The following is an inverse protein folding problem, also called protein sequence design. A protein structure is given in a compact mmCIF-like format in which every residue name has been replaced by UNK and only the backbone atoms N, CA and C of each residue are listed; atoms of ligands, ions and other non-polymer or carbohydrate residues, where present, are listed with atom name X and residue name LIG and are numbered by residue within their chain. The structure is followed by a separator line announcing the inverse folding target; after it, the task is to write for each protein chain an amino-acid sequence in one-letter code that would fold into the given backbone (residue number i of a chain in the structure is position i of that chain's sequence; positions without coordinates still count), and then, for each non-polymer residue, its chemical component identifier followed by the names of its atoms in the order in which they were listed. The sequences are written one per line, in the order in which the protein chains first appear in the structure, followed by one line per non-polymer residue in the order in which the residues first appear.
data_IF_195334796802
#
_entry.id   IF_195334796802
#
_cell.length_a   1.000
_cell.length_b   1.000
_cell.length_c   1.000
_cell.angle_alpha   90.00
_cell.angle_beta   90.00
_cell.angle_gamma   90.00
#
_symmetry.space_group_name_H-M   'P 1'
#
loop_
_entity.id
_entity.type
_entity.pdbx_description
1 polymer ?
#
# COMPACT_ATOMS: atom_id res chain seq x y z
N UNK A 1 37.68 15.72 74.80
CA UNK A 1 36.16 15.91 74.76
C UNK A 1 36.00 16.39 73.25
N UNK A 2 36.01 15.56 72.39
CA UNK A 2 35.48 16.71 71.08
C UNK A 2 34.17 15.75 70.65
N UNK A 3 33.44 16.26 70.50
CA UNK A 3 32.13 15.45 70.16
C UNK A 3 32.11 15.48 68.36
N UNK A 4 32.07 14.44 68.28
CA UNK A 4 31.81 13.81 66.79
C UNK A 4 30.48 14.21 66.64
N UNK A 5 30.46 15.06 65.49
CA UNK A 5 29.50 15.49 64.54
C UNK A 5 28.62 14.56 63.68
N UNK A 6 28.03 13.52 64.37
CA UNK A 6 26.70 13.00 63.11
C UNK A 6 26.26 13.11 61.94
N UNK A 7 26.25 12.59 60.86
CA UNK A 7 26.30 12.86 59.65
C UNK A 7 24.84 13.15 59.60
N UNK A 8 24.42 14.64 59.23
CA UNK A 8 23.21 14.63 58.78
C UNK A 8 21.97 13.87 57.50
N UNK A 9 21.27 12.87 58.37
CA UNK A 9 20.61 11.74 57.89
C UNK A 9 19.60 12.50 56.02
N UNK A 10 20.27 11.98 55.07
CA UNK A 10 20.22 12.34 53.83
C UNK A 10 18.63 12.35 54.12
N UNK A 11 17.67 12.80 53.55
CA UNK A 11 15.93 13.14 53.73
C UNK A 11 15.28 12.22 52.94
N UNK A 12 15.35 11.61 52.72
CA UNK A 12 14.82 9.96 52.03
C UNK A 12 13.48 10.86 51.09
N UNK A 13 14.35 10.90 49.69
CA UNK A 13 13.11 11.53 48.65
C UNK A 13 12.12 10.74 48.96
N UNK A 14 11.53 11.35 49.32
CA UNK A 14 9.65 10.57 49.54
C UNK A 14 8.93 10.23 48.34
N UNK A 15 8.95 8.43 48.04
CA UNK A 15 8.47 8.14 46.94
C UNK A 15 7.16 8.09 48.02
N UNK A 16 6.06 8.10 46.61
CA UNK A 16 4.76 8.50 46.59
C UNK A 16 4.09 6.83 47.15
N UNK A 17 3.46 6.75 47.65
CA UNK A 17 2.62 5.76 48.37
C UNK A 17 2.40 4.99 46.95
N UNK A 18 2.29 3.89 46.91
CA UNK A 18 1.23 2.93 45.75
C UNK A 18 -0.11 3.30 45.54
N UNK A 19 -0.66 2.98 44.53
CA UNK A 19 -2.22 3.36 43.93
C UNK A 19 -3.10 2.16 44.88
N UNK A 20 -2.62 1.38 45.25
CA UNK A 20 -3.66 -0.12 45.77
C UNK A 20 -3.48 0.48 47.58
N UNK A 21 -2.49 1.25 47.86
CA UNK A 21 -2.47 1.56 49.59
C UNK A 21 -2.92 2.72 49.57
N UNK A 22 -3.36 4.06 48.56
CA UNK A 22 -3.38 4.86 48.68
C UNK A 22 -5.32 4.62 48.75
N UNK A 23 -5.98 3.73 47.72
CA UNK A 23 -6.82 3.22 47.88
C UNK A 23 -7.91 2.78 48.74
N UNK A 24 -7.28 2.26 49.09
CA UNK A 24 -7.32 1.32 50.23
C UNK A 24 -7.25 2.14 51.94
N UNK A 25 -6.75 3.11 52.08
CA UNK A 25 -6.63 4.11 53.03
C UNK A 25 -5.65 3.44 53.93
N UNK A 26 -4.35 2.66 53.59
CA UNK A 26 -3.73 1.68 54.13
C UNK A 26 -2.56 2.56 54.23
N UNK A 27 -1.19 2.72 55.12
CA UNK A 27 0.09 3.04 55.32
C UNK A 27 0.76 1.88 54.58
N UNK A 28 1.31 2.70 53.15
CA UNK A 28 2.10 1.74 52.29
C UNK A 28 3.60 2.27 52.91
N UNK A 29 4.74 1.28 53.07
CA UNK A 29 6.17 0.83 53.70
C UNK A 29 6.97 1.32 52.73
N UNK A 30 6.03 1.72 51.03
CA UNK A 30 6.92 2.61 50.21
C UNK A 30 8.42 1.66 49.30
N UNK A 31 8.29 0.25 49.99
CA UNK A 31 9.28 -0.45 49.18
C UNK A 31 9.40 -0.50 48.14
N UNK A 32 10.70 -0.61 47.22
CA UNK A 32 11.00 -0.63 46.04
C UNK A 32 11.65 -2.23 45.73
N UNK A 33 10.99 -2.48 44.01
CA UNK A 33 10.45 -2.69 43.53
C UNK A 33 8.97 -2.20 43.86
N UNK A 34 8.58 -3.44 44.75
CA UNK A 34 7.51 -3.38 45.17
C UNK A 34 6.99 -3.21 46.69
N UNK A 35 5.91 -2.96 47.37
CA UNK A 35 5.53 -2.81 48.44
C UNK A 35 5.35 -3.47 49.15
N UNK A 36 5.74 -4.26 50.49
CA UNK A 36 5.53 -5.47 51.26
C UNK A 36 3.48 -5.89 50.71
N UNK A 37 2.85 -4.78 51.32
CA UNK A 37 1.61 -5.32 51.41
C UNK A 37 1.13 -5.80 49.85
N UNK A 38 1.83 -5.39 48.46
CA UNK A 38 1.60 -5.33 47.39
C UNK A 38 2.03 -6.78 47.09
N UNK A 39 3.33 -7.30 47.60
CA UNK A 39 4.38 -8.27 47.66
C UNK A 39 3.27 -9.53 48.24
N UNK A 40 2.57 -9.34 49.55
CA UNK A 40 2.14 -9.94 50.06
C UNK A 40 0.73 -10.73 49.79
N UNK A 41 0.30 -9.59 48.83
CA UNK A 41 -0.91 -9.84 48.08
C UNK A 41 -0.71 -10.28 46.79
N UNK A 42 0.42 -10.95 45.94
CA UNK A 42 0.66 -11.15 44.36
C UNK A 42 0.20 -10.04 43.68
N UNK A 43 -0.02 -8.99 43.88
CA UNK A 43 -0.51 -8.07 42.73
C UNK A 43 0.33 -6.81 42.24
N UNK A 44 0.15 -6.56 41.48
CA UNK A 44 1.14 -5.16 40.64
C UNK A 44 1.09 -4.27 41.45
N UNK A 45 2.36 -3.61 41.48
CA UNK A 45 2.44 -2.06 42.49
C UNK A 45 2.33 -1.10 41.36
N UNK A 46 1.33 -0.41 41.38
CA UNK A 46 1.93 0.77 40.94
C UNK A 46 1.78 1.90 41.18
N UNK A 47 2.67 3.18 40.79
CA UNK A 47 2.43 4.35 41.62
C UNK A 47 0.98 5.13 41.22
N UNK A 48 0.80 5.85 42.27
CA UNK A 48 -0.45 6.95 41.95
C UNK A 48 -0.35 8.67 41.42
N UNK A 49 -0.41 9.16 40.58
CA UNK A 49 -0.07 10.10 39.44
C UNK A 49 -1.27 11.00 40.64
N UNK A 50 -0.62 11.91 41.66
CA UNK A 50 -1.19 12.68 42.39
C UNK A 50 -2.42 14.05 41.88
N UNK A 51 -1.69 14.23 40.65
CA UNK A 51 -2.93 15.41 39.83
C UNK A 51 -4.29 14.93 39.10
N UNK A 52 -4.23 13.52 39.16
CA UNK A 52 -5.26 12.92 38.40
C UNK A 52 -5.73 11.91 39.11
N UNK A 53 -4.99 11.43 40.11
CA UNK A 53 -5.09 10.06 40.90
C UNK A 53 -5.21 8.51 39.97
N UNK A 54 -4.54 8.65 38.97
CA UNK A 54 -4.15 7.47 37.96
C UNK A 54 -3.50 6.73 38.40
N UNK A 55 -3.50 5.51 37.78
CA UNK A 55 -2.42 4.40 38.05
C UNK A 55 -1.34 4.66 36.80
N UNK A 56 0.11 4.93 37.23
CA UNK A 56 1.09 5.10 36.50
C UNK A 56 2.45 3.72 36.84
N UNK A 57 3.16 3.54 36.20
CA UNK A 57 4.17 2.44 36.40
C UNK A 57 5.32 3.08 37.21
N UNK A 58 5.90 2.48 38.47
CA UNK A 58 6.87 3.07 39.19
C UNK A 58 7.89 3.75 38.38
N UNK A 59 8.81 3.33 37.44
CA UNK A 59 9.71 3.78 36.96
C UNK A 59 8.96 3.76 35.31
N UNK A 60 8.91 5.26 35.21
CA UNK A 60 8.40 5.59 33.60
C UNK A 60 9.59 5.36 32.94
N UNK A 61 10.99 5.37 33.16
CA UNK A 61 11.99 4.65 32.70
C UNK A 61 11.94 3.83 31.82
N UNK A 62 12.02 2.46 32.75
CA UNK A 62 11.90 1.17 32.72
C UNK A 62 10.80 0.86 31.47
N UNK A 63 9.26 1.11 31.66
CA UNK A 63 8.52 1.12 31.52
C UNK A 63 8.48 1.88 29.47
N UNK A 64 9.14 2.67 29.07
CA UNK A 64 9.16 3.62 28.24
C UNK A 64 10.46 2.40 27.52
N UNK A 65 11.21 2.35 27.94
CA UNK A 65 12.28 1.55 27.71
C UNK A 65 11.82 0.51 27.45
N UNK A 66 11.35 -0.20 28.09
CA UNK A 66 10.47 -1.67 27.08
C UNK A 66 9.67 -1.38 26.31
N UNK A 67 8.47 -0.31 25.78
CA UNK A 67 7.80 0.03 25.08
C UNK A 67 8.55 0.46 24.13
N UNK A 68 9.65 0.81 24.00
CA UNK A 68 10.88 1.46 22.98
C UNK A 68 11.31 -0.06 22.43
N UNK A 69 11.88 -1.07 23.23
CA UNK A 69 12.07 -2.21 22.54
C UNK A 69 11.39 -2.96 22.16
N UNK A 70 10.01 -3.31 22.42
CA UNK A 70 8.48 -3.28 21.63
C UNK A 70 8.60 -2.66 20.09
N UNK A 71 8.40 -1.60 20.26
CA UNK A 71 8.42 -1.03 19.46
C UNK A 71 9.48 -1.30 18.44
N UNK A 72 11.04 -1.29 18.10
CA UNK A 72 12.25 -1.40 17.49
C UNK A 72 11.88 -2.68 17.40
N UNK A 73 11.84 -3.54 17.91
CA UNK A 73 11.36 -5.32 17.51
C UNK A 73 10.14 -5.35 16.43
N UNK A 74 8.94 -4.57 16.40
CA UNK A 74 8.27 -4.53 15.56
C UNK A 74 8.31 -3.58 14.30
N UNK A 75 9.22 -2.66 14.29
CA UNK A 75 9.80 -2.08 12.90
C UNK A 75 11.06 -3.12 12.02
N UNK A 76 11.78 -3.30 13.54
CA UNK A 76 12.52 -4.72 12.28
C UNK A 76 12.38 -6.04 11.71
N UNK A 77 11.25 -6.40 12.47
CA UNK A 77 10.54 -7.41 11.49
C UNK A 77 9.68 -7.11 10.50
N UNK A 78 9.10 -5.84 10.67
CA UNK A 78 7.96 -4.87 9.51
C UNK A 78 9.22 -5.01 8.58
N UNK A 79 10.29 -4.39 8.32
CA UNK A 79 11.55 -3.95 7.15
C UNK A 79 11.97 -5.33 6.66
N UNK A 80 12.13 -6.32 7.82
CA UNK A 80 12.79 -7.86 7.14
C UNK A 80 11.82 -8.74 6.05
N UNK A 81 9.91 -8.27 6.34
CA UNK A 81 9.07 -8.33 5.53
C UNK A 81 9.47 -8.00 4.29
N UNK A 82 9.18 -6.45 4.15
CA UNK A 82 9.49 -5.60 3.27
C UNK A 82 10.82 -6.27 2.39
N UNK A 83 11.70 -6.38 2.88
CA UNK A 83 13.01 -6.38 2.12
C UNK A 83 12.73 -8.01 1.10
N UNK A 84 12.18 -8.53 2.06
CA UNK A 84 11.95 -10.53 1.63
C UNK A 84 10.81 -10.05 -0.09
N UNK A 85 10.39 -9.50 0.36
CA UNK A 85 8.88 -8.96 -1.12
C UNK A 85 9.41 -8.11 -2.21
N UNK A 86 10.85 -7.63 -1.67
CA UNK A 86 10.96 -6.90 -2.74
C UNK A 86 11.63 -7.47 -4.41
N UNK A 87 12.53 -8.33 -4.08
CA UNK A 87 12.71 -9.64 -5.21
C UNK A 87 11.65 -10.04 -5.99
N UNK A 88 10.36 -10.85 -5.41
CA UNK A 88 9.82 -10.77 -6.15
C UNK A 88 8.79 -10.09 -6.71
N UNK A 89 8.92 -8.94 -6.01
CA UNK A 89 8.34 -7.66 -6.63
C UNK A 89 8.78 -7.32 -8.42
N UNK A 90 9.92 -6.90 -8.05
CA UNK A 90 10.63 -6.44 -9.49
C UNK A 90 10.67 -7.67 -10.20
N UNK A 91 10.87 -9.51 -10.13
CA UNK A 91 10.86 -10.54 -11.10
C UNK A 91 9.47 -10.82 -11.48
N UNK A 92 8.79 -10.42 -10.95
CA UNK A 92 6.84 -10.09 -11.30
C UNK A 92 6.93 -8.78 -12.54
N UNK A 93 7.98 -7.53 -12.32
CA UNK A 93 7.42 -6.63 -13.02
C UNK A 93 8.10 -6.80 -14.19
N UNK A 94 9.39 -7.64 -14.01
CA UNK A 94 10.39 -8.08 -14.80
C UNK A 94 9.49 -8.97 -16.74
N UNK A 95 8.95 -9.93 -15.49
CA UNK A 95 7.58 -10.85 -16.53
C UNK A 95 6.76 -10.20 -17.31
N UNK A 96 6.26 -9.71 -16.42
CA UNK A 96 4.80 -8.24 -17.22
C UNK A 96 5.38 -8.00 -18.31
N UNK A 97 6.78 -6.69 -18.12
CA UNK A 97 7.34 -6.06 -19.19
C UNK A 97 7.59 -7.07 -20.30
N UNK A 98 8.36 -7.96 -20.01
CA UNK A 98 8.81 -8.90 -20.96
C UNK A 98 7.57 -9.77 -21.92
N UNK A 99 6.11 -9.84 -20.99
CA UNK A 99 5.52 -10.27 -22.15
C UNK A 99 5.16 -9.40 -22.87
N UNK A 100 4.82 -8.34 -22.22
CA UNK A 100 3.87 -7.12 -23.07
C UNK A 100 4.93 -6.62 -24.32
N UNK A 101 6.80 -6.62 -24.44
CA UNK A 101 7.31 -6.42 -24.63
C UNK A 101 7.16 -7.77 -26.29
N UNK A 102 6.97 -8.96 -25.59
CA UNK A 102 6.89 -10.09 -26.90
C UNK A 102 6.07 -10.30 -27.40
N UNK A 103 4.69 -9.83 -26.75
CA UNK A 103 3.12 -10.65 -27.41
C UNK A 103 2.91 -9.21 -28.40
N UNK A 104 2.78 -7.83 -27.54
CA UNK A 104 2.09 -6.45 -27.88
C UNK A 104 3.31 -6.14 -28.89
N UNK A 105 4.33 -5.65 -28.64
CA UNK A 105 5.37 -4.82 -29.09
C UNK A 105 6.57 -5.71 -30.10
N UNK A 106 6.05 -6.71 -30.59
CA UNK A 106 6.98 -7.69 -31.61
C UNK A 106 8.52 -7.77 -31.78
N UNK A 107 9.19 -7.86 -30.23
CA UNK A 107 9.77 -8.30 -29.61
C UNK A 107 10.50 -9.59 -30.15
N UNK A 108 11.70 -9.72 -30.70
CA UNK A 108 12.18 -11.05 -30.61
C UNK A 108 12.07 -12.09 -29.04
N UNK A 109 11.50 -13.43 -29.82
CA UNK A 109 12.45 -14.29 -28.76
C UNK A 109 13.48 -14.79 -28.01
N UNK A 110 13.99 -14.61 -26.69
CA UNK A 110 14.89 -14.77 -26.43
C UNK A 110 15.82 -16.21 -27.03
N UNK A 111 17.24 -16.10 -27.06
CA UNK A 111 18.08 -16.98 -28.10
C UNK A 111 17.85 -18.10 -27.41
N UNK A 112 17.48 -18.43 -25.57
CA UNK A 112 17.71 -19.85 -25.22
C UNK A 112 15.94 -20.38 -25.62
N UNK A 113 15.40 -20.12 -26.50
CA UNK A 113 13.83 -20.36 -26.52
C UNK A 113 13.89 -20.94 -27.74
N UNK A 114 13.13 -22.19 -27.83
CA UNK A 114 12.99 -22.59 -29.31
C UNK A 114 12.01 -22.12 -30.38
N UNK A 115 10.90 -21.99 -29.30
CA UNK A 115 9.31 -21.14 -30.20
C UNK A 115 8.66 -20.36 -29.23
N UNK A 116 7.46 -20.11 -29.46
CA UNK A 116 6.66 -19.03 -28.86
C UNK A 116 6.17 -19.92 -27.92
N UNK A 117 5.73 -21.34 -27.99
CA UNK A 117 5.06 -21.96 -27.02
C UNK A 117 6.04 -22.48 -26.30
N UNK A 118 6.87 -22.66 -26.49
CA UNK A 118 8.91 -22.87 -25.37
C UNK A 118 8.87 -21.89 -24.01
N UNK A 119 8.41 -20.25 -25.06
CA UNK A 119 8.87 -19.21 -24.24
C UNK A 119 7.42 -19.22 -23.17
N UNK A 120 6.22 -19.10 -23.78
CA UNK A 120 4.89 -19.24 -23.14
C UNK A 120 4.74 -20.06 -21.97
N UNK A 121 5.41 -21.23 -21.99
CA UNK A 121 5.34 -22.57 -20.87
C UNK A 121 6.40 -22.16 -19.94
N UNK A 122 7.48 -21.78 -20.15
CA UNK A 122 8.66 -20.93 -19.69
C UNK A 122 8.64 -20.10 -18.56
N UNK A 123 7.84 -19.17 -19.42
CA UNK A 123 6.87 -17.88 -18.60
C UNK A 123 6.03 -17.96 -17.61
N UNK A 124 5.29 -19.09 -18.10
CA UNK A 124 3.79 -19.53 -17.05
C UNK A 124 4.74 -20.04 -15.89
N UNK A 125 5.98 -21.12 -16.15
CA UNK A 125 6.35 -21.64 -15.15
C UNK A 125 7.17 -20.35 -14.01
N UNK A 126 7.75 -19.44 -14.80
CA UNK A 126 8.27 -18.74 -13.64
C UNK A 126 7.76 -17.89 -12.99
N UNK A 127 6.29 -17.30 -13.84
CA UNK A 127 5.35 -16.33 -13.00
C UNK A 127 4.22 -17.44 -11.61
N UNK A 128 4.82 -19.04 -11.95
CA UNK A 128 4.10 -19.75 -11.15
C UNK A 128 5.00 -19.44 -9.58
N UNK A 129 6.27 -19.56 -10.26
CA UNK A 129 7.26 -19.76 -9.22
C UNK A 129 6.77 -18.70 -8.12
N UNK A 130 6.78 -17.38 -8.56
CA UNK A 130 6.92 -16.30 -7.91
C UNK A 130 6.00 -16.50 -7.05
N UNK A 131 4.34 -16.64 -7.46
CA UNK A 131 3.45 -16.95 -6.75
C UNK A 131 3.43 -17.79 -5.84
N UNK A 132 4.12 -18.74 -5.64
CA UNK A 132 4.25 -19.78 -4.90
C UNK A 132 4.89 -18.87 -3.30
N UNK A 133 5.73 -18.14 -4.15
CA UNK A 133 7.13 -17.81 -3.02
C UNK A 133 6.18 -16.30 -2.70
N UNK A 134 5.51 -15.59 -2.90
CA UNK A 134 4.94 -14.80 -2.52
C UNK A 134 3.56 -15.16 -1.05
N UNK A 135 3.36 -17.05 -1.63
CA UNK A 135 2.58 -17.27 -0.62
C UNK A 135 2.91 -17.64 0.54
N UNK A 136 4.52 -17.91 0.58
CA UNK A 136 4.74 -17.99 1.94
C UNK A 136 5.29 -17.00 3.18
N UNK A 137 5.19 -15.85 2.60
CA UNK A 137 5.41 -14.90 3.43
C UNK A 137 4.29 -14.44 4.36
N UNK A 138 4.54 -14.44 5.98
CA UNK A 138 4.16 -13.61 6.56
C UNK A 138 3.16 -12.64 6.73
N UNK A 139 3.59 -11.96 5.50
CA UNK A 139 2.30 -10.42 4.85
C UNK A 139 2.27 -10.51 3.91
N UNK A 140 1.15 -11.32 3.19
CA UNK A 140 0.59 -11.08 1.98
C UNK A 140 0.30 -9.95 1.49
N UNK A 141 1.16 -9.07 0.61
CA UNK A 141 1.16 -7.89 -0.17
C UNK A 141 -0.33 -8.38 -1.71
N UNK A 142 -1.23 -7.79 -0.85
CA UNK A 142 -2.52 -7.78 -2.18
C UNK A 142 -2.14 -7.84 -3.08
N UNK A 143 -0.98 -7.14 -4.07
CA UNK A 143 -0.34 -6.71 -5.65
C UNK A 143 0.11 -8.14 -5.87
N UNK A 144 1.02 -8.75 -4.63
CA UNK A 144 1.70 -9.86 -5.25
C UNK A 144 0.77 -11.06 -5.02
N UNK A 145 -0.35 -10.87 -4.96
CA UNK A 145 -1.53 -12.03 -4.84
C UNK A 145 -2.24 -12.03 -6.38
N UNK A 146 -2.24 -10.83 -7.04
CA UNK A 146 -3.20 -10.21 -8.18
C UNK A 146 -2.15 -10.41 -9.43
N UNK A 147 -0.71 -9.61 -9.26
CA UNK A 147 0.32 -9.69 -10.18
C UNK A 147 0.42 -10.98 -11.21
N UNK A 148 0.73 -12.23 -10.04
CA UNK A 148 0.79 -13.58 -10.85
C UNK A 148 -0.26 -13.64 -12.49
N UNK A 149 -1.79 -13.28 -11.50
CA UNK A 149 -2.78 -13.94 -11.94
C UNK A 149 -2.64 -12.66 -14.11
N UNK A 150 -2.18 -11.24 -13.20
CA UNK A 150 -2.40 -10.38 -14.26
C UNK A 150 -1.69 -10.54 -15.34
N UNK A 151 -0.44 -11.20 -15.04
CA UNK A 151 0.74 -11.91 -15.79
C UNK A 151 0.64 -13.08 -16.71
N UNK A 152 -0.62 -14.11 -16.43
CA UNK A 152 -1.01 -14.86 -16.85
C UNK A 152 -2.45 -14.03 -18.10
N UNK A 153 -3.02 -13.28 -17.53
CA UNK A 153 -3.59 -12.80 -18.23
C UNK A 153 -3.22 -12.12 -19.51
N UNK A 154 -2.20 -11.33 -19.63
CA UNK A 154 -1.47 -10.73 -20.63
C UNK A 154 -0.63 -12.08 -21.28
N UNK A 155 0.21 -13.05 -20.94
CA UNK A 155 1.08 -14.02 -21.67
C UNK A 155 -0.14 -15.33 -22.18
N UNK A 156 -1.46 -15.35 -22.00
CA UNK A 156 -2.83 -16.20 -22.49
C UNK A 156 -3.50 -15.66 -23.32
N UNK A 157 -3.37 -13.96 -23.68
CA UNK A 157 -4.07 -13.39 -23.91
C UNK A 157 -4.11 -13.48 -25.45
N UNK A 158 -5.06 -13.39 -26.57
CA UNK A 158 -4.59 -13.94 -28.71
C UNK A 158 -4.15 -12.34 -28.23
N UNK A 159 -3.20 -12.01 -29.27
CA UNK A 159 -2.01 -11.37 -29.69
C UNK A 159 -1.85 -10.83 -31.24
N UNK A 160 -1.41 -10.09 -31.93
CA UNK A 160 -1.06 -9.69 -32.81
C UNK A 160 0.09 -11.02 -32.89
N UNK A 161 0.96 -11.22 -32.41
CA UNK A 161 1.73 -12.77 -32.88
C UNK A 161 1.05 -13.82 -32.38
N UNK A 162 0.41 -14.41 -32.02
CA UNK A 162 -0.49 -15.58 -31.79
C UNK A 162 -2.26 -15.11 -31.56
N UNK A 163 -2.60 -14.99 -32.46
CA UNK A 163 -4.25 -15.02 -32.66
C UNK A 163 -4.97 -16.35 -32.58
N UNK A 164 -4.61 -17.39 -32.88
CA UNK A 164 -4.84 -18.77 -32.88
C UNK A 164 -4.31 -19.40 -31.45
N UNK A 165 -4.85 -18.73 -30.79
CA UNK A 165 -4.31 -19.43 -29.07
C UNK A 165 -5.07 -20.98 -29.12
N UNK A 166 -4.47 -21.60 -28.24
CA UNK A 166 -4.70 -23.06 -28.03
C UNK A 166 -6.26 -22.95 -26.94
N UNK A 167 -6.05 -24.34 -27.24
CA UNK A 167 -7.63 -24.55 -25.96
C UNK A 167 -7.22 -24.45 -24.21
N UNK A 168 -5.88 -25.15 -24.13
CA UNK A 168 -5.00 -24.73 -22.82
C UNK A 168 -4.70 -23.60 -22.65
N UNK A 169 -4.39 -23.01 -23.45
CA UNK A 169 -4.23 -21.12 -23.09
C UNK A 169 -5.30 -20.40 -23.02
N UNK A 170 -6.20 -20.58 -23.70
CA UNK A 170 -7.44 -20.47 -23.65
C UNK A 170 -8.34 -20.44 -22.02
N UNK A 171 -7.94 -21.46 -21.89
CA UNK A 171 -8.64 -22.21 -20.46
C UNK A 171 -8.00 -21.49 -19.58
N UNK A 172 -6.43 -21.41 -19.03
CA UNK A 172 -5.61 -20.35 -18.63
C UNK A 172 -6.12 -18.58 -18.58
N UNK A 173 -6.02 -18.76 -19.58
CA UNK A 173 -6.75 -17.23 -19.17
C UNK A 173 -7.84 -16.93 -18.70
N UNK A 174 -9.00 -17.48 -18.80
CA UNK A 174 -10.44 -17.40 -18.36
C UNK A 174 -9.99 -17.41 -16.84
N UNK A 175 -9.54 -18.52 -16.28
CA UNK A 175 -9.34 -18.61 -15.03
C UNK A 175 -8.63 -17.67 -14.37
N UNK A 176 -7.46 -16.98 -14.89
CA UNK A 176 -6.29 -16.08 -14.43
C UNK A 176 -7.54 -14.40 -13.88
N UNK A 177 -7.99 -14.17 -15.81
CA UNK A 177 -8.78 -13.41 -15.56
C UNK A 177 -10.16 -13.37 -14.33
N UNK A 178 -10.64 -14.53 -14.17
CA UNK A 178 -11.69 -14.45 -13.24
C UNK A 178 -11.45 -14.29 -11.99
N UNK A 179 -10.02 -15.05 -11.42
CA UNK A 179 -9.13 -15.12 -10.32
C UNK A 179 -8.82 -13.59 -9.76
N UNK A 180 -8.37 -12.80 -11.09
CA UNK A 180 -7.78 -11.70 -11.07
C UNK A 180 -9.19 -10.53 -10.21
N UNK A 181 -10.17 -10.68 -11.01
CA UNK A 181 -11.14 -9.28 -10.90
C UNK A 181 -11.56 -10.41 -9.53
N UNK A 182 -12.08 -11.15 -8.58
CA UNK A 182 -12.40 -11.23 -7.46
C UNK A 182 -11.70 -10.76 -6.34
N UNK A 183 -10.01 -11.28 -6.57
CA UNK A 183 -9.02 -10.38 -6.12
C UNK A 183 -9.20 -8.90 -5.90
N UNK A 184 -9.18 -8.61 -6.66
CA UNK A 184 -9.10 -6.79 -7.15
C UNK A 184 -10.22 -6.38 -6.54
N UNK A 185 -11.67 -6.90 -6.58
CA UNK A 185 -12.74 -6.79 -6.09
C UNK A 185 -12.50 -6.98 -4.28
N UNK A 186 -12.02 -7.47 -3.83
CA UNK A 186 -11.77 -7.87 -2.58
C UNK A 186 -11.03 -6.54 -2.16
N UNK A 187 -9.63 -6.19 -2.63
CA UNK A 187 -9.06 -5.40 -2.60
C UNK A 187 -9.58 -3.95 -2.74
N UNK A 188 -10.22 -3.85 -3.43
CA UNK A 188 -11.36 -2.03 -3.62
C UNK A 188 -12.14 -2.39 -2.43
N UNK A 189 -12.81 -3.56 -1.97
CA UNK A 189 -14.07 -3.46 -1.04
C UNK A 189 -12.78 -3.00 0.09
N UNK A 190 -11.94 -3.77 0.74
CA UNK A 190 -10.82 -3.99 1.85
C UNK A 190 -10.72 -2.00 1.92
N UNK A 191 -10.58 -1.53 0.68
CA UNK A 191 -10.29 0.14 1.13
C UNK A 191 -8.82 0.49 1.22
N UNK A 192 -8.84 1.91 1.60
CA UNK A 192 -7.26 1.75 1.83
C UNK A 192 -6.50 2.79 0.61
N UNK A 193 -5.29 2.60 0.80
CA UNK A 193 -4.42 2.98 -0.82
C UNK A 193 -4.91 1.95 -1.65
N UNK A 194 -5.57 2.47 -3.26
CA UNK A 194 -6.12 1.58 -4.15
C UNK A 194 -5.55 2.24 -5.44
N UNK A 195 -4.56 1.60 -6.09
CA UNK A 195 -4.28 2.23 -7.20
C UNK A 195 -5.32 2.00 -8.43
N UNK A 196 -6.38 3.13 -8.90
CA UNK A 196 -7.99 2.50 -9.36
C UNK A 196 -7.57 2.34 -10.79
N UNK A 197 -6.48 3.47 -11.38
CA UNK A 197 -6.43 3.33 -13.04
C UNK A 197 -5.78 1.48 -12.93
N UNK A 198 -4.62 1.10 -12.26
CA UNK A 198 -3.90 -0.20 -12.21
C UNK A 198 -4.77 -0.98 -12.67
N UNK A 199 -5.65 -0.93 -11.28
CA UNK A 199 -6.90 -1.97 -11.22
C UNK A 199 -7.71 -1.99 -12.71
N UNK A 200 -8.59 -0.54 -12.50
CA UNK A 200 -8.97 -0.79 -13.76
C UNK A 200 -8.47 -0.87 -15.27
N UNK A 201 -7.32 -1.02 -15.20
CA UNK A 201 -6.59 -1.25 -16.66
C UNK A 201 -6.23 -2.79 -16.94
N UNK A 202 -5.63 -3.24 -15.45
CA UNK A 202 -5.38 -4.41 -15.87
C UNK A 202 -6.70 -5.46 -15.81
N UNK A 203 -7.87 -5.02 -15.09
CA UNK A 203 -9.05 -5.78 -15.08
C UNK A 203 -10.27 -5.39 -16.33
N UNK A 204 -9.72 -4.04 -17.04
CA UNK A 204 -9.88 -4.31 -17.99
C UNK A 204 -9.50 -5.10 -19.57
N UNK A 205 -8.14 -5.57 -19.19
CA UNK A 205 -8.00 -6.31 -20.35
C UNK A 205 -8.17 -7.81 -20.32
N UNK A 206 -8.95 -8.26 -18.98
CA UNK A 206 -9.18 -9.60 -18.59
C UNK A 206 -10.81 -9.65 -19.08
N UNK A 207 -11.52 -8.45 -18.51
CA UNK A 207 -12.71 -8.48 -19.40
C UNK A 207 -13.00 -8.26 -20.80
N UNK A 208 -11.98 -8.16 -21.18
CA UNK A 208 -11.86 -8.26 -22.76
C UNK A 208 -12.00 -9.63 -23.20
N UNK A 209 -10.65 -9.98 -22.81
CA UNK A 209 -10.70 -11.99 -23.15
C UNK A 209 -11.97 -12.54 -22.59
N UNK A 210 -12.51 -12.19 -21.62
CA UNK A 210 -13.51 -13.27 -20.86
C UNK A 210 -14.78 -12.91 -21.98
N UNK A 211 -14.92 -11.38 -22.19
CA UNK A 211 -15.99 -11.54 -23.43
C UNK A 211 -15.81 -12.04 -25.17
N UNK A 212 -14.53 -12.00 -25.39
CA UNK A 212 -13.96 -12.85 -26.68
C UNK A 212 -14.47 -14.55 -26.51
N UNK A 213 -13.63 -15.08 -24.82
CA UNK A 213 -13.79 -16.32 -25.09
C UNK A 213 -15.18 -17.11 -24.73
N UNK A 214 -15.91 -16.50 -24.18
CA UNK A 214 -17.89 -16.71 -24.34
C UNK A 214 -18.77 -16.29 -25.76
N UNK A 215 -17.70 -15.51 -26.71
CA UNK A 215 -18.18 -15.01 -27.94
C UNK A 215 -17.98 -16.39 -28.88
N UNK A 216 -16.44 -16.45 -28.96
CA UNK A 216 -16.05 -17.45 -29.64
C UNK A 216 -15.66 -18.45 -29.35
N UNK A 217 -15.53 -19.17 -28.26
CA UNK A 217 -15.29 -20.48 -27.59
C UNK A 217 -16.50 -21.19 -26.23
N UNK A 218 -17.24 -20.63 -26.56
CA UNK A 218 -18.19 -21.10 -25.64
C UNK A 218 -18.12 -22.40 -25.75
N UNK A 219 -18.73 -23.45 -26.79
CA UNK A 219 -18.51 -24.59 -26.45
C UNK A 219 -17.74 -25.04 -25.28
N UNK A 220 -15.89 -24.67 -25.53
CA UNK A 220 -15.15 -25.15 -24.78
C UNK A 220 -15.35 -24.88 -23.51
N UNK A 221 -15.87 -23.46 -23.46
CA UNK A 221 -16.01 -23.12 -22.20
C UNK A 221 -17.29 -24.19 -21.43
N UNK A 222 -18.23 -24.43 -21.96
CA UNK A 222 -19.08 -25.37 -21.60
C UNK A 222 -18.38 -26.40 -21.11
N UNK A 223 -17.71 -27.26 -22.10
CA UNK A 223 -16.90 -28.40 -21.57
C UNK A 223 -15.88 -28.62 -20.44
N UNK A 224 -15.26 -27.61 -20.11
CA UNK A 224 -14.85 -27.17 -19.30
C UNK A 224 -15.46 -26.44 -18.09
N UNK A 225 -16.53 -26.29 -17.52
CA UNK A 225 -17.97 -25.78 -16.83
C UNK A 225 -17.49 -24.53 -16.30
N UNK A 226 -16.56 -23.64 -17.27
CA UNK A 226 -16.28 -22.12 -16.92
C UNK A 226 -17.32 -21.05 -17.23
N UNK A 227 -18.28 -21.71 -18.28
CA UNK A 227 -19.18 -20.47 -18.37
C UNK A 227 -19.54 -19.40 -17.31
N UNK A 228 -20.46 -20.24 -16.55
CA UNK A 228 -20.91 -19.31 -15.50
C UNK A 228 -20.09 -18.93 -14.56
N UNK A 229 -18.58 -19.01 -14.52
CA UNK A 229 -17.76 -17.97 -14.00
C UNK A 229 -17.07 -16.92 -14.59
N UNK A 230 -17.27 -17.07 -15.89
CA UNK A 230 -16.79 -15.87 -16.88
C UNK A 230 -17.99 -15.05 -16.88
N UNK A 231 -19.24 -15.34 -16.77
CA UNK A 231 -20.32 -14.57 -17.32
C UNK A 231 -20.50 -13.80 -15.48
N UNK A 232 -20.21 -14.56 -14.08
CA UNK A 232 -20.35 -13.87 -12.96
C UNK A 232 -19.11 -12.92 -12.86
N UNK A 233 -17.87 -13.23 -13.42
CA UNK A 233 -16.32 -12.25 -12.89
C UNK A 233 -16.57 -11.10 -14.02
N UNK A 234 -17.69 -10.91 -15.15
CA UNK A 234 -17.82 -9.45 -15.94
C UNK A 234 -18.80 -8.99 -15.24
N UNK A 235 -19.76 -9.74 -14.35
CA UNK A 235 -20.56 -8.91 -13.52
C UNK A 235 -20.04 -8.04 -12.68
N UNK A 236 -18.77 -8.77 -11.88
CA UNK A 236 -18.76 -8.24 -10.69
C UNK A 236 -17.22 -7.54 -11.36
N UNK A 237 -16.45 -7.44 -12.55
CA UNK A 237 -16.23 -6.48 -13.31
C UNK A 237 -16.63 -5.22 -13.09
N UNK A 238 -17.94 -4.99 -13.56
CA UNK A 238 -18.76 -3.83 -13.63
C UNK A 238 -19.09 -3.26 -12.80
N UNK A 239 -19.15 -4.45 -11.39
CA UNK A 239 -19.30 -3.67 -10.03
C UNK A 239 -18.28 -3.73 -9.48
N UNK A 240 -17.13 -3.52 -9.59
CA UNK A 240 -15.92 -3.40 -9.53
C UNK A 240 -15.37 -1.92 -9.90
N UNK A 241 -15.79 -1.59 -11.28
CA UNK A 241 -15.74 -0.35 -12.16
C UNK A 241 -16.62 0.34 -11.24
N UNK A 242 -17.96 0.23 -11.39
CA UNK A 242 -18.62 1.11 -10.47
C UNK A 242 -18.03 1.85 -9.03
N UNK A 243 -17.71 0.74 -8.44
CA UNK A 243 -16.90 1.06 -6.98
C UNK A 243 -15.70 2.26 -7.19
N UNK A 244 -14.76 1.34 -7.83
CA UNK A 244 -13.63 2.47 -7.98
C UNK A 244 -13.86 3.48 -8.61
N UNK A 245 -15.07 3.61 -9.43
CA UNK A 245 -14.80 5.15 -10.22
C UNK A 245 -15.46 6.63 -8.87
N UNK A 246 -15.72 5.92 -7.97
CA UNK A 246 -15.57 7.42 -6.76
C UNK A 246 -13.85 7.37 -6.67
N UNK A 247 -13.01 7.43 -7.05
CA UNK A 247 -12.08 7.32 -6.62
C UNK A 247 -11.05 7.85 -8.62
N UNK A 248 -11.99 7.04 -9.34
CA UNK A 248 -11.31 7.88 -10.92
C UNK A 248 -12.65 7.25 -11.22
N UNK A 249 -13.81 8.33 -11.72
CA UNK A 249 -14.60 8.39 -12.27
C UNK A 249 -15.10 7.77 -14.07
N UNK A 250 -14.03 7.85 -14.67
CA UNK A 250 -13.36 7.26 -15.99
C UNK A 250 -14.08 6.10 -16.14
N UNK A 251 -13.85 5.21 -14.87
CA UNK A 251 -14.57 3.89 -14.90
C UNK A 251 -15.87 3.83 -14.87
N UNK A 252 -16.79 4.26 -14.65
CA UNK A 252 -17.96 4.26 -14.81
C UNK A 252 -18.48 3.97 -16.02
N UNK A 253 -18.14 5.57 -17.17
CA UNK A 253 -18.08 5.22 -18.54
C UNK A 253 -17.75 3.60 -18.94
N UNK A 254 -16.23 3.22 -18.78
CA UNK A 254 -15.92 2.17 -18.93
C UNK A 254 -17.27 1.01 -18.48
N UNK A 255 -17.07 1.21 -17.65
CA UNK A 255 -18.61 0.10 -16.56
C UNK A 255 -19.83 -0.63 -17.50
N UNK A 256 -20.04 0.62 -18.23
CA UNK A 256 -21.42 0.87 -19.19
C UNK A 256 -20.66 0.60 -20.83
N UNK A 257 -19.83 0.54 -20.88
CA UNK A 257 -18.99 0.20 -22.16
C UNK A 257 -19.19 -1.37 -21.93
N UNK A 258 -18.47 -2.19 -21.02
CA UNK A 258 -18.23 -3.32 -21.06
C UNK A 258 -19.64 -4.19 -20.93
N UNK A 259 -20.84 -3.31 -20.03
CA UNK A 259 -22.33 -3.82 -20.64
C UNK A 259 -22.77 -4.04 -22.05
N UNK A 260 -22.61 -2.67 -22.37
CA UNK A 260 -22.99 -2.62 -23.67
C UNK A 260 -22.25 -3.75 -24.57
N UNK A 261 -21.38 -4.10 -24.60
CA UNK A 261 -20.15 -5.21 -25.27
C UNK A 261 -20.84 -6.19 -25.09
N UNK A 262 -21.41 -6.51 -23.18
CA UNK A 262 -22.12 -7.84 -23.40
C UNK A 262 -23.12 -8.35 -24.15
N UNK A 263 -24.13 -6.77 -23.97
CA UNK A 263 -25.10 -7.13 -24.50
C UNK A 263 -25.34 -7.22 -26.05
N UNK A 264 -24.68 -6.54 -26.72
CA UNK A 264 -23.78 -6.84 -28.14
C UNK A 264 -23.65 -7.92 -28.58
N UNK A 265 -22.95 -8.90 -27.40
CA UNK A 265 -22.41 -10.42 -27.99
C UNK A 265 -23.05 -10.97 -27.63
N UNK A 266 -24.41 -11.17 -26.60
CA UNK A 266 -25.50 -11.76 -26.43
C UNK A 266 -26.63 -11.43 -27.51
N UNK A 267 -26.95 -10.53 -27.85
CA UNK A 267 -27.94 -10.16 -29.48
C UNK A 267 -27.10 -10.78 -30.54
N UNK A 268 -25.77 -11.02 -30.58
CA UNK A 268 -25.08 -11.60 -31.96
C UNK A 268 -24.29 -12.24 -31.91
N UNK A 269 -25.40 -13.78 -31.78
CA UNK A 269 -24.36 -15.04 -31.99
C UNK A 269 -23.39 -14.84 -33.18
N UNK A 270 -22.27 -15.90 -32.75
CA UNK A 270 -21.51 -16.10 -33.94
C UNK A 270 -22.10 -16.83 -35.09
N UNK A 271 -21.89 -16.32 -36.39
CA UNK A 271 -22.62 -16.76 -37.65
C UNK A 271 -24.17 -15.84 -37.71
N UNK A 272 -24.25 -15.15 -37.00
CA UNK A 272 -25.33 -14.49 -37.57
C UNK A 272 -24.79 -13.05 -37.43
N UNK A 273 -25.28 -12.41 -38.87
CA UNK A 273 -25.21 -10.73 -39.28
C UNK A 273 -26.40 -9.75 -38.24
N UNK A 274 -25.61 -9.19 -37.55
CA UNK A 274 -26.06 -7.89 -36.72
C UNK A 274 -26.44 -6.65 -37.34
N UNK A 275 -26.52 -5.77 -36.45
CA UNK A 275 -26.74 -4.19 -37.24
C UNK A 275 -25.32 -3.75 -37.28
N UNK A 276 -25.21 -3.13 -38.43
CA UNK A 276 -23.80 -2.28 -38.80
C UNK A 276 -23.14 -2.06 -37.59
N UNK A 277 -23.69 -1.41 -36.99
CA UNK A 277 -22.98 -0.56 -35.55
C UNK A 277 -22.89 -1.74 -34.30
N UNK A 278 -23.42 -3.01 -34.33
CA UNK A 278 -23.42 -3.75 -33.83
C UNK A 278 -21.76 -4.47 -33.99
N UNK A 279 -21.94 -4.94 -35.37
CA UNK A 279 -20.42 -5.51 -36.07
C UNK A 279 -19.79 -4.69 -35.86
N UNK A 280 -19.47 -3.58 -35.89
CA UNK A 280 -18.27 -2.43 -35.87
C UNK A 280 -18.09 -2.42 -34.62
N UNK A 281 -18.73 -2.78 -33.12
CA UNK A 281 -18.61 -2.38 -32.13
C UNK A 281 -18.05 -4.33 -31.94
N UNK A 282 -18.33 -5.14 -31.93
CA UNK A 282 -17.64 -6.23 -32.05
C UNK A 282 -16.06 -6.56 -33.08
N UNK A 283 -15.73 -5.50 -34.08
CA UNK A 283 -14.65 -5.66 -34.63
C UNK A 283 -13.53 -4.43 -33.73
N UNK A 284 -14.28 -4.57 -33.07
CA UNK A 284 -13.71 -3.28 -32.01
C UNK A 284 -13.54 -4.20 -30.84
N UNK A 285 -13.92 -5.06 -30.37
CA UNK A 285 -13.85 -6.10 -29.20
C UNK A 285 -12.47 -6.76 -29.46
N UNK A 286 -12.53 -7.47 -31.42
CA UNK A 286 -11.54 -8.22 -31.71
C UNK A 286 -10.08 -7.29 -31.17
N UNK A 287 -10.48 -5.66 -31.89
CA UNK A 287 -8.76 -5.08 -32.30
C UNK A 287 -8.57 -4.65 -30.70
N UNK A 288 -9.31 -5.07 -29.71
CA UNK A 288 -8.81 -4.32 -28.13
C UNK A 288 -8.36 -5.84 -28.02
N UNK A 289 -9.17 -6.96 -27.64
CA UNK A 289 -8.22 -7.88 -27.72
C UNK A 289 -6.80 -8.14 -27.57
N UNK A 290 -6.38 -8.04 -29.63
CA UNK A 290 -5.55 -8.40 -30.07
C UNK A 290 -4.64 -7.55 -30.06
N UNK A 291 -4.94 -5.90 -29.57
CA UNK A 291 -4.00 -5.04 -29.57
C UNK A 291 -3.89 -4.39 -31.07
N UNK A 292 -4.12 -4.62 -32.69
CA UNK A 292 -3.93 -4.96 -33.33
C UNK A 292 -4.24 -3.25 -33.72
N UNK A 293 -5.04 -2.05 -33.22
CA UNK A 293 -4.63 -0.85 -33.70
C UNK A 293 -3.79 -0.26 -33.09
N UNK A 294 -2.65 -0.79 -31.88
CA UNK A 294 -1.05 -0.16 -31.19
C UNK A 294 -0.09 -0.57 -32.77
N UNK A 295 -0.14 -1.35 -33.17
CA UNK A 295 0.62 -1.93 -34.26
C UNK A 295 0.45 -0.98 -35.27
N UNK A 296 -1.11 -0.98 -35.80
CA UNK A 296 -0.80 0.87 -36.88
C UNK A 296 -0.51 1.72 -36.50
N UNK A 297 -0.47 2.51 -35.11
CA UNK A 297 0.20 3.69 -34.83
C UNK A 297 1.79 3.90 -34.77
N UNK A 298 2.53 2.71 -33.83
CA UNK A 298 3.71 2.06 -33.42
C UNK A 298 4.10 2.49 -35.76
N UNK A 299 3.82 1.61 -36.53
CA UNK A 299 4.09 1.74 -37.83
C UNK A 299 3.87 3.28 -38.91
N UNK A 300 3.04 4.11 -37.99
CA UNK A 300 2.88 5.32 -38.16
C UNK A 300 4.28 6.35 -37.90
N UNK A 301 4.83 6.01 -36.29
CA UNK A 301 5.43 6.68 -35.89
C UNK A 301 7.05 6.47 -35.67
N UNK A 302 7.65 5.55 -36.12
CA UNK A 302 8.78 5.51 -35.93
C UNK A 302 8.85 5.31 -37.65
N UNK A 303 10.21 6.58 -38.27
CA UNK A 303 10.53 6.43 -39.45
C UNK A 303 12.02 5.48 -39.01
N UNK A 304 12.22 4.48 -39.12
CA UNK A 304 13.23 3.62 -38.75
C UNK A 304 14.24 3.93 -39.72
N UNK A 305 15.62 4.31 -38.62
CA UNK A 305 16.46 4.70 -39.27
C UNK A 305 17.06 3.40 -40.28
N UNK A 306 17.41 3.56 -41.38
CA UNK A 306 18.18 2.56 -42.44
C UNK A 306 19.34 2.45 -41.40
N UNK A 307 19.15 0.79 -41.08
CA UNK A 307 20.43 0.25 -40.73
C UNK A 307 21.77 0.12 -41.60
N UNK A 308 22.73 1.68 -41.46
CA UNK A 308 24.00 1.63 -42.32
C UNK A 308 23.98 0.29 -42.08
N UNK A 309 24.80 -0.32 -42.79
CA UNK A 309 25.53 -1.48 -43.04
C UNK A 309 26.72 -1.16 -43.00
N UNK A 310 27.05 -1.50 -41.60
CA UNK A 310 28.80 -1.00 -40.69
C UNK A 310 29.46 -1.97 -42.27
N UNK A 311 30.31 -1.48 -42.94
CA UNK A 311 31.34 -1.71 -43.44
C UNK A 311 32.29 -1.24 -43.11
N UNK A 312 33.67 -2.00 -42.52
CA UNK A 312 34.41 -2.66 -41.80
C UNK A 312 35.55 -1.14 -41.78
N UNK A 313 36.11 -0.55 -40.55
CA UNK A 313 37.59 -0.19 -40.59
C UNK A 313 37.84 1.12 -40.94
N UNK A 314 38.09 1.97 -39.81
CA UNK A 314 39.57 2.61 -39.85
C UNK A 314 39.30 3.13 -38.54
N UNK A 315 39.44 3.02 -36.98
CA UNK A 315 39.65 4.70 -35.93
C UNK A 315 41.21 5.07 -35.87
N UNK A 316 41.76 5.87 -35.79
CA UNK A 316 42.65 6.49 -34.80
C UNK A 316 42.63 7.64 -34.73
N UNK A 317 42.21 8.84 -33.58
CA UNK A 317 42.06 8.86 -32.61
C UNK A 317 42.46 10.93 -32.33
N UNK A 318 41.54 11.34 -31.67
CA UNK A 318 41.99 12.23 -30.47
C UNK A 318 40.55 12.51 -29.87
N UNK A 319 40.76 12.54 -28.47
CA UNK A 319 41.26 12.61 -27.26
C UNK A 319 40.05 14.66 -27.03
N UNK A 320 39.92 14.06 -25.86
CA UNK A 320 39.49 14.62 -24.54
C UNK A 320 38.53 14.89 -23.87
N UNK A 321 38.48 14.57 -22.17
CA UNK A 321 38.00 15.02 -21.37
C UNK A 321 36.16 14.96 -21.10
N UNK A 322 36.35 13.72 -20.38
CA UNK A 322 34.93 13.99 -19.37
C UNK A 322 34.16 15.12 -18.82
N UNK A 323 32.37 13.88 -19.02
CA UNK A 323 31.80 14.20 -18.26
C UNK A 323 30.50 13.76 -17.65
N UNK A 324 30.04 13.29 -16.55
CA UNK A 324 29.24 12.41 -15.87
C UNK A 324 28.15 12.69 -15.61
N UNK A 325 26.67 12.16 -16.29
CA UNK A 325 25.26 12.66 -15.97
C UNK A 325 24.42 13.54 -16.66
N UNK A 326 23.18 13.67 -16.86
CA UNK A 326 22.00 14.26 -17.71
C UNK A 326 21.98 13.75 -18.70
N UNK A 327 20.78 13.26 -19.21
CA UNK A 327 18.96 13.44 -18.46
C UNK A 327 18.26 12.23 -19.27
N UNK A 328 17.82 11.63 -18.83
CA UNK A 328 16.28 10.74 -19.30
C UNK A 328 15.15 11.28 -18.98
N UNK A 329 15.47 12.77 -18.29
CA UNK A 329 14.35 13.72 -18.01
C UNK A 329 13.85 14.74 -18.19
N UNK A 330 14.57 15.36 -19.29
CA UNK A 330 14.44 16.84 -19.79
C UNK A 330 13.31 17.65 -20.29
N UNK A 331 12.36 16.59 -21.05
CA UNK A 331 11.66 16.84 -22.16
C UNK A 331 10.23 16.00 -21.36
N UNK A 332 10.00 17.25 -20.16
CA UNK A 332 8.29 17.42 -19.84
C UNK A 332 7.37 18.03 -21.07
N UNK A 333 7.43 18.27 -22.25
CA UNK A 333 7.33 18.80 -23.18
C UNK A 333 6.29 17.46 -24.00
N UNK A 334 7.22 16.24 -23.82
CA UNK A 334 6.57 15.12 -24.54
C UNK A 334 5.42 14.59 -24.13
N UNK A 335 5.16 14.89 -22.75
CA UNK A 335 4.06 14.38 -21.90
C UNK A 335 3.17 15.66 -21.85
N UNK A 336 3.04 17.03 -22.18
CA UNK A 336 2.39 17.81 -22.33
C UNK A 336 1.60 17.47 -23.65
N UNK A 337 2.49 17.08 -24.58
CA UNK A 337 1.72 16.71 -26.32
C UNK A 337 1.15 15.48 -25.98
N UNK A 338 1.67 14.30 -25.70
CA UNK A 338 0.75 13.04 -25.19
C UNK A 338 -0.01 13.27 -24.65
N UNK A 339 -0.64 14.23 -23.73
CA UNK A 339 -1.98 14.13 -23.27
C UNK A 339 -2.84 15.45 -23.91
N UNK A 340 -2.48 16.36 -24.90
CA UNK A 340 -3.19 17.50 -25.43
C UNK A 340 -3.71 17.11 -26.71
N UNK A 341 -2.89 16.17 -27.50
CA UNK A 341 -3.40 15.21 -29.04
C UNK A 341 -4.42 15.30 -28.42
N UNK A 342 -4.70 14.06 -27.99
CA UNK A 342 -5.64 12.80 -28.07
C UNK A 342 -7.05 13.34 -27.27
N UNK A 343 -7.44 14.52 -26.84
CA UNK A 343 -8.65 14.99 -26.07
C UNK A 343 -9.31 15.87 -27.06
N UNK A 344 -8.54 16.63 -27.85
CA UNK A 344 -9.12 17.46 -28.86
C UNK A 344 -9.08 17.17 -30.41
N UNK A 345 -10.31 15.84 -30.92
CA UNK A 345 -10.83 16.15 -32.16
C UNK A 345 -12.52 16.37 -32.04
N UNK A 346 -13.14 17.22 -31.83
CA UNK A 346 -14.43 17.50 -32.82
C UNK A 346 -14.65 16.38 -33.46
N UNK A 347 -15.46 15.47 -33.34
CA UNK A 347 -16.49 15.05 -34.90
C UNK A 347 -17.00 13.82 -33.96
N UNK A 348 -18.90 14.44 -33.20
CA UNK A 348 -19.50 13.68 -32.53
C UNK A 348 -20.41 13.14 -33.71
N UNK A 349 -20.94 11.87 -32.89
CA UNK A 349 -22.60 11.55 -33.13
C UNK A 349 -23.21 11.89 -31.69
N UNK A 350 -23.08 12.11 -30.64
CA UNK A 350 -23.52 12.49 -29.23
C UNK A 350 -23.86 13.97 -28.70
N UNK A 351 -24.77 14.41 -29.78
CA UNK A 351 -25.47 16.17 -29.29
C UNK A 351 -26.83 15.19 -29.33
N UNK A 352 -27.20 15.41 -28.44
CA UNK A 352 -28.76 15.66 -28.10
C UNK A 352 -29.35 15.92 -26.81
N UNK A 353 -29.77 17.43 -26.40
CA UNK A 353 -30.03 17.48 -25.88
C UNK A 353 -30.79 17.94 -24.64
N UNK A 354 -30.74 18.61 -23.62
CA UNK A 354 -30.92 18.59 -21.97
C UNK A 354 -32.57 19.62 -22.41
N UNK A 355 -33.62 18.84 -21.49
CA UNK A 355 -34.53 19.71 -21.14
C UNK A 355 -34.82 20.36 -19.78
N UNK A 356 -35.19 21.21 -19.05
CA UNK A 356 -35.60 21.83 -17.69
C UNK A 356 -35.64 21.17 -16.42
N UNK A 357 -35.55 21.39 -15.62
CA UNK A 357 -36.31 21.55 -14.12
C UNK A 357 -37.19 20.55 -14.12
N UNK A 358 -36.69 19.28 -13.03
CA UNK A 358 -37.99 19.23 -11.45
C UNK A 358 -36.63 19.08 -10.64
N UNK A 359 -36.99 19.78 -9.57
CA UNK A 359 -36.67 19.71 -7.82
C UNK A 359 -37.39 18.39 -7.96
N UNK A 360 -36.14 17.54 -7.24
CA UNK A 360 -36.99 16.35 -6.23
C UNK A 360 -35.42 16.53 -5.07
N UNK A 361 -35.79 16.94 -4.19
CA UNK A 361 -35.30 16.91 -3.00
C UNK A 361 -35.65 15.19 -2.16
N UNK A 362 -34.34 14.40 -2.56
CA UNK A 362 -34.25 13.29 -1.80
C UNK A 362 -33.75 13.51 -0.24
N UNK A 363 -34.51 12.71 0.87
CA UNK A 363 -34.27 12.84 1.69
C UNK A 363 -33.19 11.64 2.69
N UNK A 364 -32.15 12.36 3.19
CA UNK A 364 -30.95 11.22 3.73
C UNK A 364 -32.18 10.97 4.98
N UNK A 365 -31.84 9.38 4.93
CA UNK A 365 -32.31 8.70 6.49
C UNK A 365 -30.56 8.04 6.81
N UNK A 366 -30.22 8.25 8.09
CA UNK A 366 -28.95 7.76 8.37
C UNK A 366 -28.94 6.73 8.58
N UNK A 367 -27.46 6.75 7.97
CA UNK A 367 -26.41 5.08 7.28
C UNK A 367 -25.79 4.60 9.23
N UNK A 368 -26.28 4.04 9.74
CA UNK A 368 -25.06 3.67 10.94
C UNK A 368 -23.94 3.73 10.79
N UNK A 369 -23.17 3.81 11.59
CA UNK A 369 -21.21 4.12 11.68
C UNK A 369 -20.80 2.66 11.44
N UNK A 370 -20.34 2.53 10.55
CA UNK A 370 -19.14 1.39 9.55
C UNK A 370 -18.08 2.10 11.02
N UNK A 371 -17.80 0.86 11.57
CA UNK A 371 -16.25 0.71 12.12
C UNK A 371 -15.30 0.63 11.11
N UNK A 372 -14.61 1.73 10.55
CA UNK A 372 -13.45 1.44 9.65
C UNK A 372 -12.08 0.97 10.40
N UNK A 373 -11.36 0.07 10.15
CA UNK A 373 -9.93 -0.14 10.46
C UNK A 373 -9.32 1.10 10.96
N UNK A 374 -8.63 0.73 11.98
CA UNK A 374 -8.16 1.88 12.50
C UNK A 374 -7.02 2.71 11.92
N UNK A 375 -7.38 4.03 11.72
CA UNK A 375 -6.12 4.98 11.21
C UNK A 375 -4.71 4.92 11.71
N UNK A 376 -4.15 4.92 11.17
CA UNK A 376 -2.43 5.07 11.95
C UNK A 376 -2.37 6.60 12.94
N UNK A 377 -3.89 7.57 12.18
CA UNK A 377 -3.38 8.35 12.83
C UNK A 377 -4.00 8.66 14.48
N UNK A 378 -4.89 7.29 14.35
CA UNK A 378 -5.34 6.80 15.71
C UNK A 378 -5.01 6.44 16.76
N UNK A 379 -3.50 5.58 16.01
CA UNK A 379 -2.70 4.82 17.16
C UNK A 379 -1.55 5.66 17.03
N UNK A 380 -1.07 6.61 16.88
CA UNK A 380 -0.47 7.88 17.35
C UNK A 380 -0.86 8.83 17.93
N UNK A 381 -2.44 8.77 18.00
CA UNK A 381 -3.27 9.66 19.14
C UNK A 381 -3.36 8.40 20.66
N UNK A 382 -3.44 7.14 20.29
CA UNK A 382 -3.94 6.34 21.04
C UNK A 382 -2.81 6.11 21.86
N UNK A 383 -1.14 6.09 21.26
CA UNK A 383 -0.42 6.35 22.04
C UNK A 383 0.28 7.52 23.11
N UNK A 384 0.06 8.50 22.51
CA UNK A 384 -0.16 9.91 22.95
C UNK A 384 -1.32 9.67 24.10
N UNK A 385 -1.80 9.43 24.24
CA UNK A 385 -2.72 9.55 25.41
C UNK A 385 -2.66 8.00 26.07
N UNK A 386 -2.12 7.90 26.16
CA UNK A 386 -1.16 6.25 27.21
C UNK A 386 -0.13 6.74 27.68
N UNK A 387 0.60 7.85 26.68
CA UNK A 387 2.22 8.67 27.00
C UNK A 387 1.87 9.55 28.24
N UNK A 388 0.64 10.13 28.04
CA UNK A 388 0.50 11.74 28.94
C UNK A 388 0.72 11.72 29.93
N UNK A 389 -0.46 10.31 30.92
CA UNK A 389 -0.19 10.42 31.96
C UNK A 389 0.70 10.12 32.93
N UNK A 390 1.70 9.60 31.93
CA UNK A 390 3.06 8.55 32.82
C UNK A 390 4.60 9.98 32.90
N UNK A 391 4.06 11.02 31.16
CA UNK A 391 4.57 12.16 31.39
C UNK A 391 4.16 13.44 32.56
N UNK A 392 3.14 13.37 32.79
CA UNK A 392 2.22 14.18 33.66
C UNK A 392 2.44 14.03 35.60
N UNK A 393 3.15 12.27 35.82
CA UNK A 393 3.22 11.59 36.93
C UNK A 393 4.56 11.84 37.45
N UNK A 394 5.74 12.44 36.30
CA UNK A 394 7.48 12.61 36.69
C UNK A 394 7.22 13.64 37.67
N UNK A 395 8.31 13.39 38.45
CA UNK A 395 8.60 14.53 39.71
C UNK A 395 9.14 15.72 39.05
N UNK A 396 9.20 16.66 40.07
CA UNK A 396 9.83 17.81 39.57
C UNK A 396 11.80 17.61 39.55
N UNK A 397 11.88 18.21 38.40
CA UNK A 397 13.70 17.77 38.37
C UNK A 397 14.70 18.06 39.77
N UNK A 398 15.41 17.59 39.44
CA UNK A 398 16.49 17.47 41.15
C UNK A 398 16.67 19.41 41.21
N UNK A 399 17.13 20.28 39.42
CA UNK A 399 17.94 21.08 40.02
C UNK A 399 16.73 22.37 40.78
N UNK A 400 15.04 22.21 39.63
CA UNK A 400 13.75 23.00 40.63
C UNK A 400 13.48 22.36 41.70
N UNK A 401 13.48 21.41 42.49
CA UNK A 401 13.24 20.65 43.53
C UNK A 401 14.74 21.68 44.63
N UNK A 402 15.73 21.24 44.41
CA UNK A 402 16.86 21.88 45.32
C UNK A 402 16.59 22.57 45.73
N UNK A 403 16.08 23.88 44.37
CA UNK A 403 15.93 25.02 44.47
C UNK A 403 14.76 25.61 45.26
N UNK A 404 13.32 24.84 45.28
CA UNK A 404 12.01 24.76 45.92
C UNK A 404 11.65 25.47 44.87
N UNK A 405 11.50 25.85 43.52
CA UNK A 405 10.98 26.75 42.68
C UNK A 405 10.22 26.12 41.97
N UNK A 406 8.91 26.38 41.35
CA UNK A 406 8.17 25.21 40.72
C UNK A 406 8.60 25.01 39.15
N UNK A 407 8.95 23.28 39.16
CA UNK A 407 9.23 23.22 37.91
C UNK A 407 8.33 23.18 37.01
N UNK A 408 8.41 23.59 35.84
CA UNK A 408 7.50 23.68 34.68
C UNK A 408 7.83 22.47 33.62
N UNK A 409 7.86 21.30 34.15
CA UNK A 409 7.86 20.29 33.62
C UNK A 409 7.56 20.26 31.71
N UNK A 410 8.57 20.43 30.89
CA UNK A 410 8.31 19.81 29.58
C UNK A 410 9.36 18.86 28.74
N UNK A 411 8.99 18.10 27.59
CA UNK A 411 10.15 17.61 27.58
C UNK A 411 11.22 17.86 26.17
N UNK A 412 12.49 18.14 25.71
CA UNK A 412 13.33 17.10 26.91
C UNK A 412 13.53 18.41 28.29
N UNK A 413 13.29 19.11 28.29
CA UNK A 413 13.85 19.46 29.96
C UNK A 413 12.79 20.63 29.93
N UNK A 414 12.77 20.64 31.51
CA UNK A 414 12.22 22.40 32.26
C UNK A 414 12.30 23.40 31.50
N UNK A 415 11.83 24.29 31.71
CA UNK A 415 11.40 25.56 30.91
C UNK A 415 12.65 26.45 31.69
N UNK A 416 12.96 26.22 33.31
CA UNK A 416 13.99 26.72 34.09
C UNK A 416 15.70 26.30 33.75
N UNK A 417 15.86 24.72 33.24
CA UNK A 417 16.66 24.15 32.89
C UNK A 417 16.91 24.32 31.72
N UNK A 418 16.23 24.26 30.38
CA UNK A 418 16.01 25.03 28.94
C UNK A 418 16.68 26.41 28.80
N UNK A 419 15.95 27.43 29.55
CA UNK A 419 16.53 28.66 29.92
C UNK A 419 17.81 28.70 30.54
N UNK A 420 18.44 27.79 31.20
CA UNK A 420 19.62 28.16 31.91
C UNK A 420 21.12 27.27 31.05
N UNK A 421 20.61 26.26 29.77
CA UNK A 421 21.17 25.43 29.05
C UNK A 421 21.70 24.11 30.39
N UNK A 422 20.96 23.92 31.51
CA UNK A 422 21.25 23.03 32.42
C UNK A 422 21.01 21.59 31.84
N UNK A 423 20.86 20.26 32.23
CA UNK A 423 20.97 18.95 32.02
C UNK A 423 19.66 18.26 32.91
N UNK A 424 18.57 18.67 32.19
CA UNK A 424 17.48 18.31 33.23
C UNK A 424 17.20 16.74 33.51
N UNK A 425 17.84 16.64 34.58
CA UNK A 425 17.18 14.88 35.48
C UNK A 425 16.34 15.08 36.45
N UNK A 426 15.68 13.91 36.82
CA UNK A 426 14.57 13.57 37.27
C UNK A 426 15.41 12.11 38.24
N UNK A 427 14.86 12.33 39.34
CA UNK A 427 15.48 10.77 40.29
C UNK A 427 14.61 9.72 40.41
N UNK A 428 15.03 8.48 39.94
CA UNK A 428 14.05 7.19 39.51
C UNK A 428 14.24 6.83 41.05
N UNK A 429 13.36 6.81 41.37
CA UNK A 429 13.35 5.61 42.51
C UNK A 429 13.54 4.15 42.65
N UNK A 430 12.98 3.37 41.67
CA UNK A 430 13.22 2.45 41.03
C UNK A 430 15.05 1.95 40.58
N UNK A 431 15.59 2.77 39.51
CA UNK A 431 17.12 2.79 39.33
C UNK A 431 17.65 3.49 40.48
N UNK A 432 17.06 4.08 41.53
CA UNK A 432 18.22 5.08 42.78
C UNK A 432 18.99 5.94 42.17
N UNK A 433 18.67 6.95 40.76
CA UNK A 433 19.57 7.21 40.14
C UNK A 433 18.86 8.68 39.85
N UNK A 434 19.80 9.68 39.54
CA UNK A 434 19.28 10.77 38.46
C UNK A 434 19.10 10.10 36.94
N UNK A 435 18.13 10.06 36.05
CA UNK A 435 18.23 9.93 34.82
C UNK A 435 17.82 11.11 34.24
N UNK A 436 18.50 12.17 33.23
CA UNK A 436 18.29 12.83 32.35
C UNK A 436 16.66 12.36 31.51
N UNK A 437 16.15 13.83 31.53
CA UNK A 437 15.02 13.87 30.52
C UNK A 437 15.22 13.59 29.39
N UNK A 438 16.11 14.19 28.68
CA UNK A 438 16.40 14.30 27.55
C UNK A 438 16.63 13.06 26.92
N UNK A 439 16.71 11.23 27.60
CA UNK A 439 16.63 10.53 27.00
C UNK A 439 14.89 9.90 26.84
N UNK A 440 14.05 10.75 26.72
CA UNK A 440 12.35 10.41 27.04
C UNK A 440 12.21 11.12 25.34
N UNK A 441 13.32 11.58 24.80
CA UNK A 441 13.28 11.93 23.34
C UNK A 441 13.24 11.89 22.42
N UNK A 442 14.22 10.46 22.56
CA UNK A 442 14.72 9.42 21.70
C UNK A 442 13.95 8.24 21.24
N UNK A 443 12.74 8.39 22.34
CA UNK A 443 11.44 7.56 21.72
C UNK A 443 10.13 7.98 20.83
N UNK A 444 10.33 9.14 20.70
CA UNK A 444 8.90 10.13 20.46
C UNK A 444 9.28 11.37 19.74
N UNK A 445 9.64 11.76 18.27
CA UNK A 445 9.97 12.79 17.53
C UNK A 445 8.83 13.97 17.62
N UNK A 446 7.91 13.14 17.59
CA UNK A 446 6.23 14.12 16.95
C UNK A 446 5.27 14.38 17.81
N UNK A 447 5.84 14.91 19.30
CA UNK A 447 4.84 15.50 20.49
C UNK A 447 5.09 16.58 20.53
N UNK A 448 5.06 17.17 19.97
CA UNK A 448 5.66 18.62 19.27
C UNK A 448 5.97 19.57 18.28
N UNK A 449 5.09 20.29 17.65
CA UNK A 449 5.14 21.19 16.73
C UNK A 449 6.67 22.08 16.73
N UNK A 450 7.29 22.17 15.66
CA UNK A 450 8.25 22.43 15.24
C UNK A 450 8.11 24.03 15.82
N UNK A 451 9.16 24.91 16.42
CA UNK A 451 9.35 26.21 17.21
C UNK A 451 9.69 26.99 15.63
#
# INVERSE_FOLDING_TARGET
MDIVASPKSKRHRSIPACARCHKSKQKCDRGTPRCLRCVSAGVECTAINRQNSSEVPRSAVQYLEQKLAELETLATTRENVTNAALPTQDDLNINASEIHATQFFDQSLPDYVKDHADWTSKTNEAVQRLANEATLGSLVDPWLTSAPHQCRVLLHRPCSRNIVVSDESLLAVVIAATNLIALDMNIAKAGGLVMAFEIGNRDFQAGMVLLYALRNHSAKLEEASLTVAAERALSDLVQLFNLLSSRWPPLADTAAYINELGDTNLRNPVGHSGSAYDMNVLEELDCLVTQRRIHSIRHRNVVLPQQKKFAAAATQPKDSGQEMGEGLFEDENWWRDFINDDLVTNDSPFSLISPDAAHSSVSILPHEKIQHPPDPRQDLSDLEKQLRPIIDALPSCSFCRDRRIKCRLQLPACKECHRTSRNCVVYDPILGSNVPLKYVRKGFPWILPDC
#
